data_IF_552631103296
#
_entry.id   IF_552631103296
#
_cell.length_a   1.000
_cell.length_b   1.000
_cell.length_c   1.000
_cell.angle_alpha   90.00
_cell.angle_beta   90.00
_cell.angle_gamma   90.00
#
_symmetry.space_group_name_H-M   'P 1'
#
loop_
_entity.id
_entity.type
_entity.pdbx_description
1 polymer ?
#
# COMPACT_ATOMS: atom_id res chain seq x y z
N UNK A 1 11.61 -32.39 -33.91
CA UNK A 1 11.51 -32.15 -32.78
C UNK A 1 12.22 -32.93 -32.10
N UNK A 2 12.52 -34.32 -32.11
CA UNK A 2 13.18 -35.25 -31.19
C UNK A 2 14.76 -35.03 -31.15
N UNK A 3 15.47 -34.03 -31.88
CA UNK A 3 17.27 -33.49 -31.84
C UNK A 3 17.55 -33.15 -30.33
N UNK A 4 16.69 -32.37 -29.94
CA UNK A 4 16.95 -31.49 -28.63
C UNK A 4 16.34 -32.50 -27.25
N UNK A 5 16.27 -33.48 -27.16
CA UNK A 5 15.81 -34.48 -26.38
C UNK A 5 17.10 -35.22 -25.86
N UNK A 6 17.90 -35.82 -27.18
CA UNK A 6 19.02 -36.81 -26.86
C UNK A 6 20.15 -35.92 -26.15
N UNK A 7 20.02 -34.58 -26.27
CA UNK A 7 21.22 -34.09 -25.85
C UNK A 7 21.16 -33.59 -24.66
N UNK A 8 20.52 -33.96 -23.80
CA UNK A 8 19.80 -33.91 -22.38
C UNK A 8 20.32 -35.12 -21.75
N UNK A 9 20.50 -36.20 -22.31
CA UNK A 9 21.10 -37.56 -21.65
C UNK A 9 22.30 -38.07 -22.24
N UNK A 10 23.44 -37.46 -22.45
CA UNK A 10 24.77 -37.60 -22.52
C UNK A 10 25.50 -37.17 -21.03
N UNK A 11 25.84 -38.38 -20.81
CA UNK A 11 26.60 -38.38 -19.56
C UNK A 11 27.89 -37.17 -19.90
N UNK A 12 28.31 -36.02 -19.17
CA UNK A 12 28.99 -35.12 -19.42
C UNK A 12 30.47 -36.74 -19.15
N UNK A 13 31.40 -36.36 -20.32
CA UNK A 13 33.01 -36.94 -20.35
C UNK A 13 33.98 -36.64 -19.85
N UNK A 14 33.54 -35.60 -18.66
CA UNK A 14 34.77 -34.78 -18.01
C UNK A 14 34.92 -35.02 -16.46
N UNK A 15 35.72 -35.94 -16.48
CA UNK A 15 36.16 -37.02 -14.56
C UNK A 15 35.31 -36.05 -13.80
N UNK A 16 35.22 -36.71 -12.95
CA UNK A 16 34.34 -36.86 -10.98
C UNK A 16 36.07 -36.14 -10.52
N UNK A 17 36.77 -35.49 -11.14
CA UNK A 17 38.14 -34.67 -10.18
C UNK A 17 37.95 -33.26 -10.34
N UNK A 18 36.82 -32.77 -9.26
CA UNK A 18 36.39 -31.31 -9.06
C UNK A 18 35.99 -31.89 -7.90
N UNK A 19 36.84 -31.77 -6.90
CA UNK A 19 36.35 -31.69 -5.44
C UNK A 19 35.51 -30.36 -4.80
N UNK A 20 34.13 -31.11 -4.22
CA UNK A 20 33.31 -29.95 -4.14
C UNK A 20 34.28 -28.82 -3.22
N UNK A 21 33.62 -27.42 -3.71
CA UNK A 21 33.78 -26.21 -3.17
C UNK A 21 34.19 -26.53 -1.31
N UNK A 22 35.16 -26.29 -0.68
CA UNK A 22 35.29 -26.51 0.78
C UNK A 22 34.60 -25.07 1.14
N UNK A 23 32.79 -25.26 1.38
CA UNK A 23 32.42 -24.15 2.32
C UNK A 23 33.49 -24.20 3.48
N UNK A 24 33.97 -23.28 3.56
CA UNK A 24 34.73 -22.81 4.57
C UNK A 24 33.90 -22.69 5.92
N UNK A 25 34.85 -23.21 6.86
CA UNK A 25 33.94 -23.68 8.08
C UNK A 25 34.10 -22.21 8.67
N UNK A 26 32.71 -21.92 8.97
CA UNK A 26 32.34 -20.75 9.82
C UNK A 26 33.29 -19.61 9.28
N UNK A 27 33.44 -18.88 8.63
CA UNK A 27 33.86 -17.36 8.72
C UNK A 27 32.59 -16.75 9.40
N UNK A 28 33.11 -16.51 10.71
CA UNK A 28 32.44 -15.25 11.51
C UNK A 28 33.52 -14.27 11.27
N UNK A 29 32.21 -13.81 9.83
CA UNK A 29 31.98 -11.83 9.83
C UNK A 29 32.25 -11.39 11.01
N UNK A 30 33.32 -11.08 10.81
CA UNK A 30 33.29 -9.63 12.58
C UNK A 30 33.26 -8.90 11.51
N UNK A 31 32.04 -8.46 11.67
CA UNK A 31 31.39 -6.63 11.03
C UNK A 31 32.15 -5.71 11.87
N UNK A 32 32.83 -4.88 11.72
CA UNK A 32 33.43 -3.56 12.08
C UNK A 32 31.87 -2.90 11.67
N UNK A 33 31.43 -2.19 12.84
CA UNK A 33 30.53 -1.52 12.77
C UNK A 33 31.19 -0.29 12.09
N UNK A 34 32.55 0.42 12.31
CA UNK A 34 32.93 1.09 12.11
C UNK A 34 33.04 1.98 10.54
N UNK A 35 33.14 0.84 10.27
CA UNK A 35 33.52 0.29 8.50
C UNK A 35 32.08 0.31 7.69
N UNK A 36 31.44 -0.03 8.55
CA UNK A 36 29.90 0.14 7.78
C UNK A 36 29.16 1.58 7.30
N UNK A 37 28.83 1.76 5.96
CA UNK A 37 28.95 3.45 5.59
C UNK A 37 27.63 4.24 6.63
N UNK A 38 27.87 5.35 7.25
CA UNK A 38 27.94 6.15 8.20
C UNK A 38 26.24 6.29 8.06
N UNK A 39 25.50 6.78 6.78
CA UNK A 39 24.47 6.50 6.32
C UNK A 39 23.73 5.05 6.11
N UNK A 40 22.94 4.50 7.31
CA UNK A 40 21.63 4.58 7.43
C UNK A 40 20.85 4.78 6.17
N UNK A 41 20.08 4.52 4.80
CA UNK A 41 19.15 4.85 4.52
C UNK A 41 18.13 4.96 5.21
N UNK A 42 17.29 6.86 5.40
CA UNK A 42 16.44 6.45 5.96
C UNK A 42 15.66 5.49 5.50
N UNK A 43 15.09 4.55 7.03
CA UNK A 43 13.72 3.77 6.33
C UNK A 43 13.17 4.69 6.00
N UNK A 44 12.05 4.30 4.57
CA UNK A 44 11.09 4.76 4.09
C UNK A 44 9.85 4.37 5.20
N UNK A 45 9.34 5.84 5.02
CA UNK A 45 7.83 5.86 5.92
C UNK A 45 7.30 4.81 5.07
N UNK A 46 6.52 3.88 5.26
CA UNK A 46 5.63 3.17 5.10
C UNK A 46 4.22 4.00 5.20
N UNK A 47 3.79 4.49 4.21
CA UNK A 47 2.63 5.45 3.96
C UNK A 47 1.48 4.26 3.88
N UNK A 48 0.48 4.49 4.93
CA UNK A 48 -0.61 3.73 4.74
C UNK A 48 -1.72 4.39 4.64
N UNK A 49 -2.90 3.88 3.28
CA UNK A 49 -3.48 4.22 2.33
C UNK A 49 -4.52 3.41 2.93
N UNK A 50 -5.88 4.02 3.17
CA UNK A 50 -7.11 3.03 3.37
C UNK A 50 -7.77 3.16 2.14
N UNK A 51 -8.31 2.69 1.09
CA UNK A 51 -9.02 2.38 0.20
C UNK A 51 -10.48 2.36 1.13
N UNK A 52 -11.19 3.26 0.89
CA UNK A 52 -12.84 3.42 1.12
C UNK A 52 -13.94 2.97 -0.05
N UNK A 53 -14.81 2.64 -0.26
CA UNK A 53 -15.70 2.09 -1.06
C UNK A 53 -16.15 2.99 -1.95
N UNK A 54 -16.84 3.99 -1.14
CA UNK A 54 -17.90 5.50 -1.83
C UNK A 54 -17.54 6.49 -1.04
N UNK A 55 -17.25 7.82 -1.46
CA UNK A 55 -17.41 8.45 -0.80
C UNK A 55 -18.79 9.19 0.73
N UNK A 56 -20.18 8.11 0.14
CA UNK A 56 -20.73 8.27 1.24
C UNK A 56 -20.24 7.69 2.50
N UNK A 57 -19.58 6.76 2.73
CA UNK A 57 -18.99 5.77 3.63
C UNK A 57 -18.25 6.97 4.67
N UNK A 58 -17.59 7.85 4.67
CA UNK A 58 -17.62 8.80 5.12
C UNK A 58 -18.09 9.75 5.65
N UNK A 59 -19.37 9.51 5.32
CA UNK A 59 -20.49 10.42 6.04
C UNK A 59 -20.87 9.55 7.12
N UNK A 60 -20.76 8.33 7.63
CA UNK A 60 -20.90 7.64 8.55
C UNK A 60 -20.30 7.49 9.68
N UNK A 61 -21.03 7.91 10.47
CA UNK A 61 -19.91 7.71 12.21
C UNK A 61 -19.69 6.48 12.79
N UNK A 62 -20.36 5.34 12.60
CA UNK A 62 -18.89 4.36 12.93
C UNK A 62 -17.90 3.85 11.53
N UNK A 63 -17.95 4.43 10.52
CA UNK A 63 -16.40 3.80 9.71
C UNK A 63 -15.77 5.24 9.78
N UNK A 64 -16.24 6.60 10.77
CA UNK A 64 -15.07 7.40 11.00
C UNK A 64 -14.64 6.98 12.32
N UNK A 65 -14.90 6.45 13.41
CA UNK A 65 -14.77 5.91 14.71
C UNK A 65 -14.14 5.21 14.49
N UNK A 66 -13.98 4.10 13.42
CA UNK A 66 -13.56 3.22 13.39
C UNK A 66 -12.04 3.73 12.60
N UNK A 67 -12.44 4.46 11.55
CA UNK A 67 -10.56 5.11 10.74
C UNK A 67 -9.93 5.60 11.87
N UNK A 68 -10.35 6.63 12.99
CA UNK A 68 -9.61 7.51 13.95
C UNK A 68 -9.26 6.19 15.08
N UNK A 69 -9.78 4.99 15.36
CA UNK A 69 -9.22 4.12 15.49
C UNK A 69 -8.22 3.12 14.88
N UNK A 70 -8.35 3.40 14.03
CA UNK A 70 -7.27 2.64 13.08
C UNK A 70 -5.74 3.82 13.27
N UNK A 71 -5.89 4.91 13.03
CA UNK A 71 -5.19 5.64 13.21
C UNK A 71 -4.10 5.99 14.03
N UNK A 72 -5.10 5.79 15.45
CA UNK A 72 -4.60 6.00 17.04
C UNK A 72 -3.75 4.30 16.95
N UNK A 73 -3.97 3.13 16.44
CA UNK A 73 -2.95 2.15 16.05
C UNK A 73 -1.64 1.76 15.70
N UNK A 74 -2.14 2.78 14.12
CA UNK A 74 -1.40 2.59 12.73
C UNK A 74 -1.47 4.09 11.92
N UNK A 75 -0.55 4.85 11.92
CA UNK A 75 -0.58 5.99 11.24
C UNK A 75 -1.23 5.86 9.88
N UNK A 76 -2.46 6.76 9.97
CA UNK A 76 -3.10 6.34 8.03
C UNK A 76 -2.43 7.59 7.58
N UNK A 77 -1.61 7.63 6.58
CA UNK A 77 -1.27 8.85 5.52
C UNK A 77 -2.51 9.70 4.64
N UNK A 78 -3.25 8.83 4.13
CA UNK A 78 -4.65 9.08 2.89
C UNK A 78 -5.59 8.39 3.02
N UNK A 79 -6.52 8.61 2.73
CA UNK A 79 -7.99 7.84 2.30
C UNK A 79 -7.77 7.58 0.31
N UNK A 80 -8.04 6.62 -0.28
CA UNK A 80 -8.28 6.30 -1.03
C UNK A 80 -9.81 6.12 -1.46
N UNK A 81 -10.43 6.67 -2.32
CA UNK A 81 -11.74 5.90 -2.23
C UNK A 81 -11.88 5.70 -3.96
N UNK A 82 -12.24 4.27 -4.13
CA UNK A 82 -12.14 3.60 -5.19
C UNK A 82 -13.33 3.66 -6.22
N UNK A 83 -14.69 3.96 -5.61
CA UNK A 83 -15.85 4.10 -6.68
C UNK A 83 -16.72 5.26 -5.83
N UNK A 84 -16.36 6.78 -6.09
CA UNK A 84 -16.94 7.92 -5.18
C UNK A 84 -17.97 8.25 -5.51
N UNK A 85 -18.69 7.58 -6.70
CA UNK A 85 -19.79 8.02 -7.02
C UNK A 85 -21.39 7.25 -6.77
N UNK A 86 -21.04 6.07 -6.90
CA UNK A 86 -21.17 4.33 -7.89
C UNK A 86 -22.80 4.58 -7.13
N UNK A 87 -22.82 4.93 -6.07
CA UNK A 87 -24.56 4.82 -4.87
C UNK A 87 -24.78 5.94 -4.48
N UNK A 88 -23.82 7.02 -4.71
CA UNK A 88 -23.75 8.17 -3.54
C UNK A 88 -24.72 8.96 -3.59
N UNK A 89 -25.51 9.09 -2.93
CA UNK A 89 -26.94 10.03 -2.57
C UNK A 89 -26.74 11.11 -2.48
N UNK A 90 -25.15 11.97 -1.77
CA UNK A 90 -24.78 13.22 -2.05
C UNK A 90 -25.25 13.93 -3.09
N UNK A 91 -25.59 13.06 -4.17
CA UNK A 91 -25.79 14.03 -5.20
C UNK A 91 -27.09 13.03 -6.52
N UNK A 92 -27.86 12.48 -5.21
CA UNK A 92 -29.10 11.87 -5.85
C UNK A 92 -30.33 12.75 -5.12
N UNK A 93 -30.30 13.56 -4.27
CA UNK A 93 -31.83 14.30 -3.97
C UNK A 93 -31.04 16.46 -4.00
N UNK A 94 -31.75 16.93 -4.34
CA UNK A 94 -31.75 18.46 -4.72
C UNK A 94 -30.76 18.64 -5.98
N UNK A 95 -30.88 18.44 -6.67
CA UNK A 95 -31.00 18.57 -8.07
C UNK A 95 -31.46 19.01 -8.92
N UNK A 96 -32.71 18.55 -8.33
CA UNK A 96 -33.93 18.94 -9.40
C UNK A 96 -34.61 20.08 -9.51
N UNK A 97 -34.19 20.51 -7.88
CA UNK A 97 -34.32 21.86 -7.55
C UNK A 97 -33.50 23.56 -8.01
N UNK A 98 -34.23 23.84 -8.72
CA UNK A 98 -32.70 25.15 -9.59
C UNK A 98 -32.60 25.85 -7.92
N UNK A 99 -33.42 25.85 -6.81
CA UNK A 99 -32.84 26.47 -5.84
C UNK A 99 -31.58 25.49 -5.04
N UNK A 100 -31.88 24.58 -4.89
CA UNK A 100 -30.97 23.84 -3.98
C UNK A 100 -29.67 23.09 -4.78
N UNK A 101 -29.97 23.12 -6.14
CA UNK A 101 -28.97 22.55 -6.96
C UNK A 101 -27.27 22.63 -6.42
N UNK A 102 -27.54 24.04 -5.96
CA UNK A 102 -25.80 24.52 -5.57
C UNK A 102 -25.39 24.11 -4.31
N UNK A 103 -26.18 23.76 -2.85
CA UNK A 103 -26.45 23.69 -2.09
C UNK A 103 -26.58 22.19 -1.54
N UNK A 104 -27.11 21.14 -2.12
CA UNK A 104 -27.50 20.42 -2.52
C UNK A 104 -26.66 19.12 -1.49
N UNK A 105 -25.46 18.89 -2.03
CA UNK A 105 -24.16 18.36 -1.96
C UNK A 105 -22.82 18.80 -0.89
N UNK A 106 -22.99 20.42 -1.12
CA UNK A 106 -22.39 21.08 -0.29
C UNK A 106 -21.46 21.17 0.68
N UNK A 107 -22.34 20.98 1.55
CA UNK A 107 -22.65 20.57 3.29
C UNK A 107 -21.56 19.19 3.62
N UNK A 108 -22.04 18.32 2.89
CA UNK A 108 -22.19 16.78 2.99
C UNK A 108 -20.30 16.99 2.85
N UNK A 109 -19.83 17.21 1.98
CA UNK A 109 -18.80 17.41 1.16
C UNK A 109 -17.84 18.25 2.06
N UNK A 110 -18.36 19.13 2.74
CA UNK A 110 -17.47 20.14 3.26
C UNK A 110 -17.16 19.51 4.72
N UNK A 111 -18.38 19.67 5.45
CA UNK A 111 -17.68 17.76 6.54
C UNK A 111 -16.92 17.03 6.36
N UNK A 112 -16.76 16.14 4.90
CA UNK A 112 -15.94 15.12 5.12
C UNK A 112 -14.60 15.34 5.12
N UNK A 113 -14.23 16.88 3.87
CA UNK A 113 -12.91 17.49 3.67
C UNK A 113 -12.36 17.95 5.27
N UNK A 114 -12.89 18.72 5.49
CA UNK A 114 -13.17 19.30 7.03
C UNK A 114 -12.57 18.16 8.29
N UNK A 115 -13.01 17.10 7.91
CA UNK A 115 -12.81 16.38 8.82
C UNK A 115 -11.30 15.40 7.81
N UNK A 116 -11.29 15.29 7.57
CA UNK A 116 -10.20 15.07 6.57
C UNK A 116 -8.30 15.69 6.49
N UNK A 117 -8.85 16.98 6.86
CA UNK A 117 -8.16 18.17 7.02
C UNK A 117 -7.83 18.41 8.42
N UNK A 118 -8.73 17.50 9.23
CA UNK A 118 -8.66 18.01 10.81
C UNK A 118 -7.97 16.66 11.44
N UNK A 119 -7.68 15.78 10.64
CA UNK A 119 -6.68 14.12 10.29
C UNK A 119 -5.62 14.29 9.66
N UNK A 120 -5.46 15.49 9.08
CA UNK A 120 -4.00 15.39 8.20
C UNK A 120 -4.04 14.70 7.12
N UNK A 121 -5.28 13.77 6.49
CA UNK A 121 -5.10 13.08 5.64
C UNK A 121 -5.37 13.55 4.41
N UNK A 122 -4.70 12.65 3.27
CA UNK A 122 -4.03 13.62 1.87
C UNK A 122 -5.31 12.53 1.18
#
# INVERSE_FOLDING_TARGET
MERLYARLSEPEKNGWDNPPPRLNPQQTRQIDLRQLPGRAAPLRHTRIVVTVRELDDLLREDVRRELERLHDTLPVYAIDINDPFLSSRLFATGWDDPQMAGYACWYQLQQIFSWLANMGWG
#
